data_IF_008571878882
#
_entry.id   IF_008571878882
#
_cell.length_a   1.000
_cell.length_b   1.000
_cell.length_c   1.000
_cell.angle_alpha   90.00
_cell.angle_beta   90.00
_cell.angle_gamma   90.00
#
_symmetry.space_group_name_H-M   'P 1'
#
loop_
_entity.id
_entity.type
_entity.pdbx_description
1 polymer ?
#
# COMPACT_ATOMS: atom_id res chain seq x y z
N UNK A 1 3.55 -7.10 10.80
CA UNK A 1 2.45 -7.53 10.59
C UNK A 1 2.95 -6.68 8.87
N UNK A 2 2.82 -8.19 8.19
CA UNK A 2 3.50 -8.18 6.64
C UNK A 2 2.36 -8.82 5.84
N UNK A 3 1.82 -8.43 4.64
CA UNK A 3 1.00 -8.89 3.85
C UNK A 3 1.42 -9.34 2.28
N UNK A 4 1.44 -10.58 1.99
CA UNK A 4 2.57 -11.06 0.84
C UNK A 4 1.47 -10.22 -0.05
N UNK A 5 2.11 -10.36 -1.48
CA UNK A 5 1.24 -10.12 -2.67
C UNK A 5 1.17 -11.57 -3.27
N UNK A 6 0.41 -11.57 -4.39
CA UNK A 6 0.13 -12.27 -5.18
C UNK A 6 1.23 -13.33 -5.88
N UNK A 7 1.03 -14.87 -5.79
CA UNK A 7 2.11 -15.54 -6.02
C UNK A 7 2.15 -16.11 -7.72
N UNK A 8 0.73 -15.75 -8.05
CA UNK A 8 1.08 -15.63 -9.43
C UNK A 8 0.40 -14.31 -10.67
N UNK A 9 1.49 -14.55 -11.19
CA UNK A 9 1.68 -12.76 -11.69
C UNK A 9 -0.08 -13.12 -13.56
N UNK A 10 -0.13 -14.19 -13.27
CA UNK A 10 -1.19 -14.44 -14.30
C UNK A 10 -2.42 -14.76 -14.01
N UNK A 11 -2.83 -14.06 -12.83
CA UNK A 11 -4.06 -14.25 -11.98
C UNK A 11 -4.12 -12.88 -11.71
N UNK A 12 -3.58 -12.19 -11.60
CA UNK A 12 -3.49 -10.53 -11.39
C UNK A 12 -3.48 -9.18 -12.53
N UNK A 13 -3.70 -10.41 -13.56
CA UNK A 13 -4.62 -9.34 -14.90
C UNK A 13 -6.12 -10.17 -15.73
N UNK A 14 -6.24 -11.15 -14.64
CA UNK A 14 -7.66 -11.50 -14.94
C UNK A 14 -8.86 -11.86 -14.33
N UNK A 15 -8.89 -11.89 -12.99
CA UNK A 15 -9.49 -11.45 -12.10
C UNK A 15 -9.61 -10.70 -11.22
N UNK A 16 -9.06 -9.76 -11.59
CA UNK A 16 -9.32 -8.06 -10.91
C UNK A 16 -10.09 -7.78 -11.43
N UNK A 17 -11.72 -7.69 -10.85
CA UNK A 17 -12.57 -7.62 -10.98
C UNK A 17 -12.86 -5.91 -9.97
N UNK A 18 -12.54 -5.03 -10.86
CA UNK A 18 -12.15 -3.53 -10.06
C UNK A 18 -13.37 -2.74 -10.36
N UNK A 19 -14.13 -3.32 -9.31
CA UNK A 19 -15.31 -2.48 -8.50
C UNK A 19 -15.29 -1.76 -6.72
N UNK A 20 -15.91 -0.98 -6.88
CA UNK A 20 -16.26 -0.64 -5.03
C UNK A 20 -17.27 -1.40 -4.17
N UNK A 21 -16.33 -1.19 -2.85
CA UNK A 21 -17.61 -1.55 -1.56
C UNK A 21 -17.19 -0.55 -0.83
N UNK A 22 -18.65 -0.38 0.00
CA UNK A 22 -18.50 0.64 1.15
C UNK A 22 -17.37 0.20 2.17
N UNK A 23 -16.70 0.91 2.27
CA UNK A 23 -15.51 0.90 3.58
C UNK A 23 -16.29 1.23 5.19
N UNK A 24 -17.61 0.83 5.97
CA UNK A 24 -18.17 1.05 6.72
C UNK A 24 -17.67 0.69 8.08
N UNK A 25 -16.12 -0.24 7.57
CA UNK A 25 -15.13 -1.03 9.10
C UNK A 25 -14.74 0.61 9.60
N UNK A 26 -14.15 1.54 8.98
CA UNK A 26 -13.20 2.98 9.24
C UNK A 26 -14.53 4.07 10.11
N UNK A 27 -14.67 4.27 11.43
CA UNK A 27 -15.14 5.69 12.07
C UNK A 27 -15.25 6.75 11.41
N UNK A 28 -15.99 7.00 11.04
CA UNK A 28 -15.87 8.83 10.67
C UNK A 28 -15.12 8.56 8.74
N UNK A 29 -15.46 7.57 8.42
CA UNK A 29 -14.75 7.46 6.61
C UNK A 29 -16.25 7.53 5.59
N UNK A 30 -16.77 9.06 5.61
CA UNK A 30 -18.22 8.99 4.97
C UNK A 30 -18.15 9.02 3.47
N UNK A 31 -19.04 7.88 3.28
CA UNK A 31 -18.82 8.37 1.51
C UNK A 31 -17.48 7.55 0.98
N UNK A 32 -16.91 6.70 1.72
CA UNK A 32 -15.70 6.21 1.62
C UNK A 32 -15.97 4.32 0.87
N UNK A 33 -15.43 4.66 0.04
CA UNK A 33 -15.29 3.31 -1.24
C UNK A 33 -14.20 2.55 -1.56
N UNK A 34 -13.97 1.23 -1.48
CA UNK A 34 -12.65 0.73 -1.73
C UNK A 34 -13.02 -0.41 -2.37
N UNK A 35 -11.88 -0.77 -2.92
CA UNK A 35 -11.56 -1.92 -4.07
C UNK A 35 -12.10 -3.48 -3.34
N UNK A 36 -13.12 -4.16 -3.60
CA UNK A 36 -14.47 -5.43 -2.90
C UNK A 36 -13.11 -6.29 -2.54
N UNK A 37 -11.76 -6.72 -3.84
CA UNK A 37 -11.68 -7.72 -3.75
C UNK A 37 -10.28 -7.36 -2.60
N UNK A 38 -9.44 -6.35 -1.84
CA UNK A 38 -8.99 -6.22 -0.82
C UNK A 38 -9.66 -5.67 0.11
N UNK A 39 -10.58 -5.47 0.17
CA UNK A 39 -11.73 -5.27 1.34
C UNK A 39 -12.09 -6.98 1.58
N UNK A 40 -12.67 -7.86 1.13
CA UNK A 40 -12.75 -9.29 1.38
C UNK A 40 -11.99 -9.62 1.61
N UNK A 41 -10.80 -9.79 1.43
CA UNK A 41 -9.50 -10.41 1.75
C UNK A 41 -8.95 -9.67 3.05
N UNK A 42 -9.17 -8.60 3.50
CA UNK A 42 -9.28 -7.76 4.89
C UNK A 42 -9.98 -8.42 6.08
N UNK A 43 -11.03 -8.39 5.44
CA UNK A 43 -12.31 -8.96 6.21
C UNK A 43 -11.95 -10.46 6.61
N UNK A 44 -11.40 -11.29 6.00
CA UNK A 44 -10.79 -12.39 6.27
C UNK A 44 -10.24 -12.86 7.18
N UNK A 45 -9.52 -11.88 7.56
CA UNK A 45 -7.97 -11.90 8.33
C UNK A 45 -8.13 -10.92 9.61
N UNK A 46 -9.42 -9.95 9.56
CA UNK A 46 -9.37 -8.43 10.62
C UNK A 46 -9.37 -9.14 11.67
N UNK A 47 -10.62 -10.13 12.60
CA UNK A 47 -10.82 -10.73 13.35
C UNK A 47 -9.60 -11.58 14.32
N UNK A 48 -8.84 -12.28 13.60
CA UNK A 48 -7.47 -12.66 13.37
C UNK A 48 -6.55 -12.25 14.03
N UNK A 49 -6.20 -11.49 12.80
CA UNK A 49 -4.95 -9.89 13.26
C UNK A 49 -5.41 -9.34 14.49
N UNK A 50 -6.13 -8.36 14.48
CA UNK A 50 -7.08 -8.30 15.40
C UNK A 50 -6.92 -8.57 16.86
N UNK A 51 -7.23 -9.86 16.98
CA UNK A 51 -6.93 -10.52 18.36
C UNK A 51 -5.29 -10.42 18.62
N UNK A 52 -4.81 -11.10 17.99
CA UNK A 52 -3.14 -11.11 17.47
C UNK A 52 -2.54 -9.98 18.07
N UNK A 53 -2.45 -8.82 17.77
CA UNK A 53 -2.24 -7.50 18.20
C UNK A 53 -2.51 -7.41 19.13
N UNK A 54 -3.62 -7.13 20.17
CA UNK A 54 -3.93 -7.09 21.49
C UNK A 54 -3.56 -7.84 22.41
N UNK A 55 -2.70 -9.22 21.75
CA UNK A 55 -2.21 -10.22 22.89
C UNK A 55 -1.12 -9.80 22.95
N UNK A 56 0.24 -9.53 21.74
CA UNK A 56 1.29 -9.14 21.67
C UNK A 56 1.09 -7.53 22.46
N UNK A 57 0.66 -6.74 22.43
CA UNK A 57 0.78 -5.82 22.26
C UNK A 57 0.48 -5.59 24.47
N UNK A 58 -0.20 -6.40 25.02
CA UNK A 58 -0.68 -7.11 26.51
C UNK A 58 0.78 -7.64 26.72
N UNK A 59 1.75 -8.52 25.89
CA UNK A 59 2.69 -9.12 26.37
C UNK A 59 4.14 -8.17 26.16
N UNK A 60 3.69 -7.24 25.11
CA UNK A 60 5.46 -6.44 24.85
C UNK A 60 4.62 -5.01 24.58
N UNK A 61 3.90 -4.48 25.62
CA UNK A 61 3.47 -3.02 25.19
C UNK A 61 4.35 -1.70 24.85
N UNK A 62 5.71 -1.65 25.00
CA UNK A 62 6.63 -0.63 24.52
C UNK A 62 6.76 -0.90 22.87
N UNK A 63 7.02 -2.03 22.14
CA UNK A 63 6.86 -2.86 21.02
C UNK A 63 5.74 -1.91 19.88
N UNK A 64 5.88 -0.92 18.64
CA UNK A 64 4.77 -0.56 17.95
C UNK A 64 4.86 -1.46 16.76
N UNK A 65 3.11 -1.20 16.30
CA UNK A 65 3.17 -1.92 15.14
C UNK A 65 3.45 -1.03 14.05
N UNK A 66 4.07 -2.02 13.10
CA UNK A 66 4.29 -1.38 11.95
C UNK A 66 3.69 -2.44 10.64
N UNK A 67 2.98 -2.19 9.73
CA UNK A 67 2.19 -2.70 8.13
C UNK A 67 3.06 -2.91 7.43
N UNK A 68 3.90 -4.14 6.66
CA UNK A 68 4.16 -3.86 5.36
C UNK A 68 3.45 -4.66 4.06
N UNK A 69 3.36 -3.95 3.00
CA UNK A 69 2.85 -5.16 2.06
C UNK A 69 3.28 -4.28 0.38
N UNK A 70 3.53 -5.71 -0.27
CA UNK A 70 4.37 -5.63 -1.51
C UNK A 70 3.08 -5.73 -2.85
N UNK A 71 2.56 -5.41 -3.74
CA UNK A 71 1.59 -5.50 -4.61
C UNK A 71 -0.02 -5.14 -4.00
N UNK A 72 -0.68 -6.75 -4.13
CA UNK A 72 -1.85 -7.01 -3.72
C UNK A 72 -1.83 -6.42 -2.12
N UNK A 73 -1.03 -7.19 -1.80
CA UNK A 73 -0.38 -7.18 -0.32
C UNK A 73 -0.41 -5.30 0.34
N UNK A 74 0.11 -4.87 -0.31
CA UNK A 74 -0.01 -3.37 -0.40
C UNK A 74 -1.18 -2.94 0.03
N UNK A 75 -2.37 -3.30 -1.42
CA UNK A 75 -3.27 -2.93 -0.54
C UNK A 75 -4.09 -3.15 0.34
N UNK A 76 -3.83 -4.73 0.76
CA UNK A 76 -4.36 -5.07 2.10
C UNK A 76 -3.76 -4.24 3.33
N UNK A 77 -2.10 -4.31 3.39
CA UNK A 77 -1.76 -2.96 4.48
C UNK A 77 -2.67 -1.32 4.29
N UNK A 78 -2.66 -0.79 3.44
CA UNK A 78 -3.24 0.10 3.36
C UNK A 78 -5.05 0.10 3.72
N UNK A 79 -5.73 -0.73 3.61
CA UNK A 79 -6.97 -0.93 4.26
C UNK A 79 -6.36 -1.42 5.78
N UNK A 80 -6.11 -2.02 6.33
CA UNK A 80 -5.62 -2.70 7.72
C UNK A 80 -5.10 -1.53 8.21
N UNK A 81 -4.44 -0.41 7.59
CA UNK A 81 -3.92 0.44 8.64
C UNK A 81 -5.08 2.09 9.20
N UNK A 82 -5.79 1.89 7.59
CA UNK A 82 -7.10 2.89 7.65
C UNK A 82 -8.15 2.30 8.88
N UNK A 83 -8.44 1.28 8.98
CA UNK A 83 -9.20 0.17 9.75
C UNK A 83 -8.96 0.37 10.90
N UNK A 84 -8.31 -0.02 11.53
CA UNK A 84 -6.87 -0.55 12.63
C UNK A 84 -6.89 0.98 13.43
N UNK A 85 -6.71 2.00 12.84
CA UNK A 85 -6.00 3.60 13.20
C UNK A 85 -7.22 4.16 13.48
N UNK A 86 -8.59 4.00 12.93
CA UNK A 86 -9.56 4.56 12.80
C UNK A 86 -10.35 4.18 13.92
N UNK A 87 -10.12 2.65 14.43
CA UNK A 87 -10.41 1.80 15.41
C UNK A 87 -9.88 2.13 16.81
N UNK A 88 -9.03 3.27 17.07
CA UNK A 88 -8.22 3.37 18.11
C UNK A 88 -6.94 2.27 18.15
N UNK A 89 -6.81 1.46 17.00
CA UNK A 89 -5.41 0.58 17.32
C UNK A 89 -4.54 0.93 16.99
N UNK A 90 -3.72 1.48 17.49
CA UNK A 90 -2.04 2.27 17.28
C UNK A 90 -1.32 1.03 15.94
N UNK A 91 -0.83 2.36 14.77
CA UNK A 91 -0.49 1.92 14.25
C UNK A 91 1.22 2.60 13.96
N UNK A 92 1.97 2.68 14.34
CA UNK A 92 3.02 3.58 13.98
C UNK A 92 3.23 4.27 12.19
N UNK A 93 3.60 3.24 11.71
CA UNK A 93 4.29 3.12 10.13
C UNK A 93 3.17 2.10 9.46
N UNK A 94 3.34 2.33 7.70
CA UNK A 94 2.79 1.11 6.99
C UNK A 94 3.54 2.00 6.11
N UNK A 95 4.30 0.59 5.20
CA UNK A 95 5.22 0.68 4.07
C UNK A 95 4.45 0.15 3.10
N UNK A 96 4.51 0.50 1.54
CA UNK A 96 3.62 -0.31 1.01
C UNK A 96 4.44 0.17 -0.54
N UNK A 97 5.17 -1.32 -1.20
CA UNK A 97 5.98 -1.21 -2.22
C UNK A 97 4.97 -1.85 -3.39
N UNK A 98 4.75 -0.89 -4.42
CA UNK A 98 3.98 -1.36 -5.77
C UNK A 98 2.67 -1.36 -5.43
N UNK A 99 1.85 -0.95 -4.63
CA UNK A 99 0.75 -1.06 -4.15
C UNK A 99 -0.38 -0.09 -4.96
N UNK A 100 -1.30 -1.05 -5.72
CA UNK A 100 -2.61 -0.46 -6.59
C UNK A 100 -3.00 0.68 -5.58
N UNK A 101 -3.97 1.27 -6.60
CA UNK A 101 -4.97 2.12 -5.88
C UNK A 101 -5.74 1.50 -5.21
N UNK A 102 -6.19 1.87 -3.77
CA UNK A 102 -6.97 1.21 -2.87
C UNK A 102 -8.75 1.94 -2.70
N UNK A 103 -9.05 3.24 -3.09
CA UNK A 103 -10.47 3.28 -2.67
C UNK A 103 -10.17 4.84 -3.55
N UNK A 104 -11.62 5.52 -3.33
CA UNK A 104 -12.47 6.75 -4.15
C UNK A 104 -11.35 7.58 -3.61
N UNK A 105 -11.76 8.84 -3.74
CA UNK A 105 -11.04 10.24 -3.21
C UNK A 105 -11.72 10.35 -1.84
N UNK A 106 -12.82 9.93 -1.29
CA UNK A 106 -13.43 9.84 0.21
C UNK A 106 -12.34 9.07 1.28
N UNK A 107 -11.83 7.83 0.48
CA UNK A 107 -11.08 6.96 1.31
C UNK A 107 -9.95 7.67 1.38
N UNK A 108 -8.88 8.41 0.05
CA UNK A 108 -7.80 9.18 0.54
C UNK A 108 -7.80 9.92 1.16
N UNK A 109 -8.55 10.38 1.02
CA UNK A 109 -8.49 12.34 1.62
C UNK A 109 -8.75 11.82 3.34
N UNK A 110 -10.07 10.76 3.92
CA UNK A 110 -9.95 10.16 5.07
C UNK A 110 -8.26 9.80 5.27
N UNK A 111 -8.01 8.46 4.89
CA UNK A 111 -6.60 8.08 4.98
C UNK A 111 -5.59 9.39 5.47
N UNK A 112 -5.17 10.11 4.38
CA UNK A 112 -4.48 10.98 4.40
C UNK A 112 -4.32 11.80 5.69
N UNK A 113 -5.70 12.39 6.44
CA UNK A 113 -6.11 12.76 7.32
C UNK A 113 -5.66 11.98 9.21
N UNK A 114 -6.00 10.95 8.62
CA UNK A 114 -5.73 10.16 9.07
C UNK A 114 -4.16 9.78 9.86
N UNK A 115 -3.50 9.74 8.68
CA UNK A 115 -1.95 9.54 8.39
C UNK A 115 -1.38 10.55 9.05
N UNK A 116 -1.29 11.28 9.09
CA UNK A 116 -1.16 13.21 8.96
C UNK A 116 -0.50 13.76 7.69
N UNK A 117 -0.60 13.43 6.43
CA UNK A 117 0.25 13.36 5.44
C UNK A 117 -0.06 14.74 5.05
N UNK A 118 0.22 15.45 4.36
CA UNK A 118 0.03 17.06 3.66
C UNK A 118 1.31 16.95 2.50
N UNK A 119 1.11 18.29 1.99
CA UNK A 119 2.14 18.95 1.30
C UNK A 119 3.57 18.83 1.95
N UNK A 120 3.78 18.96 3.02
CA UNK A 120 4.90 19.44 3.84
C UNK A 120 5.12 18.14 4.96
N UNK A 121 4.39 17.66 4.93
CA UNK A 121 4.47 16.04 6.23
C UNK A 121 4.29 14.81 5.63
N UNK A 122 4.96 13.69 5.38
CA UNK A 122 4.68 12.55 4.87
C UNK A 122 3.65 11.41 5.59
N UNK A 123 3.50 11.70 6.73
CA UNK A 123 2.25 11.02 7.88
C UNK A 123 3.09 9.60 7.97
N UNK A 124 2.00 9.12 8.49
CA UNK A 124 2.60 7.41 8.80
C UNK A 124 2.26 6.42 7.60
N UNK A 125 1.23 6.61 6.47
CA UNK A 125 1.67 5.96 5.06
C UNK A 125 2.24 6.11 4.21
N UNK A 126 3.40 5.33 4.15
CA UNK A 126 4.14 5.70 2.75
C UNK A 126 4.14 4.72 1.60
N UNK A 127 3.91 4.93 0.17
CA UNK A 127 3.54 4.24 -0.64
C UNK A 127 5.17 4.44 -1.27
N UNK A 128 5.95 2.81 -1.49
CA UNK A 128 6.75 3.40 -2.56
C UNK A 128 6.64 2.19 -4.08
N UNK A 129 7.16 3.03 -5.09
CA UNK A 129 6.99 3.23 -6.35
C UNK A 129 8.20 3.09 -7.18
N UNK A 130 8.67 2.10 -7.73
CA UNK A 130 9.37 2.12 -8.94
C UNK A 130 9.32 2.23 -9.91
N UNK A 131 10.35 3.04 -10.80
CA UNK A 131 10.15 3.59 -12.37
C UNK A 131 8.68 3.38 -13.15
N UNK A 132 8.79 2.32 -13.93
CA UNK A 132 7.65 1.89 -14.44
C UNK A 132 6.75 1.09 -14.25
N UNK A 133 6.94 0.67 -12.70
CA UNK A 133 5.70 -0.52 -12.50
C UNK A 133 4.13 -0.20 -12.95
N UNK A 134 3.90 -0.85 -13.22
CA UNK A 134 2.76 -0.66 -13.87
C UNK A 134 1.30 -0.65 -12.48
N UNK A 135 1.53 -1.70 -12.10
CA UNK A 135 0.69 -1.75 -10.76
C UNK A 135 0.33 -1.09 -10.45
N UNK A 136 0.79 0.23 -9.96
CA UNK A 136 0.30 1.43 -9.00
C UNK A 136 -0.38 2.37 -10.01
N UNK A 137 -0.48 2.21 -10.92
CA UNK A 137 -1.14 2.48 -12.30
C UNK A 137 -2.59 1.97 -12.21
N UNK A 138 -2.88 0.92 -11.57
CA UNK A 138 -3.89 0.07 -11.35
C UNK A 138 -5.46 0.46 -10.10
N UNK A 139 -6.02 0.40 -10.10
CA UNK A 139 -7.30 0.90 -11.02
C UNK A 139 -7.42 2.14 -11.87
N UNK A 140 -7.65 1.92 -12.66
CA UNK A 140 -7.49 3.68 -13.61
C UNK A 140 -8.04 4.85 -12.65
N UNK A 141 -7.49 5.87 -12.74
CA UNK A 141 -8.40 7.27 -11.82
C UNK A 141 -9.75 7.37 -12.63
N UNK A 142 -9.89 7.59 -14.31
CA UNK A 142 -11.50 7.62 -14.98
C UNK A 142 -12.30 6.40 -13.97
N UNK A 143 -11.78 5.37 -13.33
CA UNK A 143 -12.58 4.68 -12.40
C UNK A 143 -13.19 4.75 -11.06
N UNK A 144 -12.52 6.11 -10.82
CA UNK A 144 -13.11 6.89 -9.71
C UNK A 144 -11.58 6.48 -8.57
N UNK A 145 -11.03 5.63 -8.65
CA UNK A 145 -10.10 5.55 -8.23
C UNK A 145 -8.80 5.97 -7.78
N UNK A 146 -8.33 6.28 -6.51
CA UNK A 146 -7.23 7.33 -6.23
C UNK A 146 -6.56 6.82 -5.38
N UNK A 147 -5.19 7.41 -5.19
CA UNK A 147 -3.97 7.35 -4.56
C UNK A 147 -4.20 7.78 -3.11
N UNK A 148 -3.98 7.63 -2.06
CA UNK A 148 -3.17 7.81 -0.80
C UNK A 148 -2.13 8.80 -1.19
N UNK A 149 -1.92 10.10 -0.03
CA UNK A 149 -0.46 10.89 0.01
C UNK A 149 0.88 10.27 0.17
N UNK A 150 2.02 10.73 -0.09
CA UNK A 150 3.26 10.16 0.36
C UNK A 150 3.80 9.18 -0.76
N UNK A 151 4.23 9.72 -1.79
CA UNK A 151 4.85 8.68 -2.40
C UNK A 151 6.60 8.86 -2.03
N UNK A 152 6.92 7.91 -2.31
CA UNK A 152 8.26 7.78 -2.26
C UNK A 152 8.79 6.78 -4.02
N UNK A 153 9.18 7.95 -4.76
CA UNK A 153 9.21 7.03 -6.10
C UNK A 153 10.96 6.83 -6.29
N UNK A 154 11.35 5.75 -6.38
CA UNK A 154 12.52 5.22 -7.20
C UNK A 154 12.64 5.01 -8.38
N UNK A 155 14.01 5.88 -8.93
CA UNK A 155 14.26 6.14 -10.33
C UNK A 155 15.39 5.12 -10.79
N UNK A 156 16.34 4.58 -10.03
CA UNK A 156 17.00 3.45 -10.49
C UNK A 156 16.47 2.01 -10.83
N UNK A 157 17.42 1.72 -11.89
CA UNK A 157 17.33 0.06 -12.61
C UNK A 157 16.54 -0.87 -11.40
N UNK A 158 16.17 -1.40 -11.77
CA UNK A 158 15.45 -2.65 -10.66
C UNK A 158 17.00 -3.82 -10.85
N UNK A 159 17.58 -3.92 -9.84
CA UNK A 159 18.60 -4.88 -9.81
C UNK A 159 18.30 -5.19 -7.95
N UNK A 160 18.09 -6.79 -8.28
CA UNK A 160 18.74 -7.56 -6.43
C UNK A 160 19.90 -7.28 -5.98
N UNK A 161 20.21 -7.25 -5.02
CA UNK A 161 21.50 -6.47 -4.21
C UNK A 161 21.60 -4.85 -4.44
N UNK A 162 21.40 -4.21 -5.56
CA UNK A 162 21.52 -2.69 -5.80
C UNK A 162 20.88 -1.89 -4.50
N UNK A 163 21.62 -0.45 -4.49
CA UNK A 163 20.95 -0.02 -2.99
C UNK A 163 20.27 1.23 -4.01
N UNK A 164 18.96 1.80 -3.67
CA UNK A 164 18.41 3.07 -4.01
C UNK A 164 19.54 4.41 -3.90
N UNK A 165 19.18 5.23 -4.66
CA UNK A 165 20.20 6.32 -4.55
C UNK A 165 19.19 7.35 -3.89
N UNK A 166 20.10 8.30 -2.96
CA UNK A 166 19.25 9.65 -2.51
C UNK A 166 18.95 10.55 -3.62
N UNK A 167 19.88 10.63 -4.19
CA UNK A 167 19.66 11.38 -5.91
C UNK A 167 18.89 10.88 -7.12
N UNK A 168 18.55 9.80 -6.68
CA UNK A 168 17.58 8.85 -8.07
C UNK A 168 15.71 8.46 -6.76
N UNK A 169 15.70 8.99 -5.87
CA UNK A 169 14.33 8.41 -4.97
C UNK A 169 14.08 9.76 -4.79
N UNK A 170 12.98 10.08 -4.81
CA UNK A 170 11.88 11.43 -4.38
C UNK A 170 10.89 10.99 -3.92
N UNK A 171 10.50 12.40 -2.88
CA UNK A 171 9.66 12.17 -2.06
C UNK A 171 8.17 12.81 -3.41
N UNK A 172 7.35 12.35 -3.67
CA UNK A 172 6.37 12.92 -4.50
C UNK A 172 4.92 13.50 -3.56
N UNK A 173 4.51 14.85 -3.35
CA UNK A 173 3.79 15.47 -3.21
C UNK A 173 2.37 15.67 -3.95
N UNK A 174 0.95 14.99 -2.94
CA UNK A 174 -0.55 15.06 -3.59
C UNK A 174 -0.69 13.56 -3.72
N UNK A 175 -1.92 13.25 -4.09
CA UNK A 175 -2.67 11.84 -4.19
C UNK A 175 -2.05 11.24 -5.74
N UNK A 176 -1.94 12.02 -6.83
CA UNK A 176 -1.40 11.83 -8.12
C UNK A 176 -0.53 12.20 -8.77
N UNK A 177 0.86 12.50 -8.35
CA UNK A 177 1.67 13.22 -8.61
C UNK A 177 2.05 12.85 -10.37
N UNK A 178 1.90 13.73 -11.02
CA UNK A 178 2.69 13.55 -12.38
C UNK A 178 3.80 13.32 -12.70
N UNK A 179 4.40 13.88 -11.70
CA UNK A 179 6.40 13.55 -11.93
C UNK A 179 7.01 12.40 -11.18
N UNK A 180 5.57 11.14 -10.33
CA UNK A 180 5.83 10.22 -10.09
C UNK A 180 5.60 9.15 -10.56
N UNK A 181 5.46 7.62 -10.24
CA UNK A 181 4.75 6.55 -10.94
C UNK A 181 3.03 6.73 -11.77
N UNK A 182 2.70 7.99 -11.40
CA UNK A 182 1.57 7.75 -12.26
C UNK A 182 1.64 9.01 -13.66
N UNK A 183 2.67 9.04 -13.87
CA UNK A 183 3.07 9.59 -15.41
C UNK A 183 3.98 8.50 -15.93
N UNK A 184 4.38 7.07 -15.68
CA UNK A 184 5.39 6.27 -16.23
C UNK A 184 4.37 5.19 -16.99
N UNK A 185 3.68 4.63 -16.18
CA UNK A 185 3.08 3.44 -16.54
C UNK A 185 1.99 3.00 -16.39
N UNK A 186 1.14 1.79 -17.26
CA UNK A 186 -0.40 1.54 -16.23
C UNK A 186 -0.27 0.48 -16.69
N UNK A 187 -0.44 -0.72 -16.32
CA UNK A 187 -1.34 -1.98 -16.31
C UNK A 187 -0.52 -3.36 -16.24
N UNK A 188 0.64 -3.40 -15.80
CA UNK A 188 1.03 -4.48 -16.57
C UNK A 188 2.38 -5.43 -15.08
N UNK A 189 2.39 -6.11 -14.76
CA UNK A 189 3.33 -6.46 -14.06
C UNK A 189 5.15 -6.53 -14.90
N UNK A 190 5.86 -6.09 -14.37
CA UNK A 190 6.98 -6.17 -15.08
C UNK A 190 8.41 -5.97 -13.98
N UNK A 191 9.61 -6.01 -14.50
CA UNK A 191 10.84 -6.18 -13.64
C UNK A 191 10.85 -4.90 -13.18
N UNK A 192 10.69 -4.06 -13.01
CA UNK A 192 10.09 -2.92 -11.79
C UNK A 192 9.35 -2.93 -10.35
N UNK A 193 8.36 -3.85 -10.90
CA UNK A 193 6.94 -4.13 -10.13
C UNK A 193 8.00 -5.62 -8.75
N UNK A 194 8.60 -5.96 -9.59
CA UNK A 194 9.63 -7.55 -8.57
C UNK A 194 10.36 -7.16 -7.78
N UNK A 195 11.20 -5.79 -8.07
CA UNK A 195 12.15 -5.67 -7.16
C UNK A 195 12.21 -4.05 -6.93
N UNK A 196 12.26 -4.21 -5.25
CA UNK A 196 11.92 -2.66 -4.52
C UNK A 196 13.86 -2.72 -3.46
N UNK A 197 13.54 -1.30 -3.49
CA UNK A 197 15.13 -0.88 -2.50
C UNK A 197 16.07 -2.08 -2.66
N UNK A 198 16.24 -2.66 -4.09
CA UNK A 198 16.77 -4.00 -4.40
C UNK A 198 16.54 -5.53 -3.53
N UNK A 199 15.56 -5.16 -3.17
CA UNK A 199 14.78 -7.07 -2.57
C UNK A 199 14.01 -7.11 -3.42
N UNK A 200 14.51 -8.56 -3.78
CA UNK A 200 13.13 -9.59 -4.77
C UNK A 200 12.18 -9.72 -4.25
N UNK A 201 11.11 -9.16 -4.23
CA UNK A 201 9.99 -9.16 -3.81
C UNK A 201 8.78 -10.77 -3.81
N UNK A 202 9.91 -11.75 -4.75
CA UNK A 202 9.45 -13.00 -5.31
C UNK A 202 9.95 -14.12 -4.48
N UNK A 203 11.43 -13.76 -4.19
CA UNK A 203 11.86 -14.94 -3.30
C UNK A 203 11.90 -14.61 -1.85
N UNK A 204 11.44 -15.75 -0.72
CA UNK A 204 11.39 -15.41 0.24
C UNK A 204 12.33 -15.83 0.98
N UNK A 205 13.78 -16.49 0.12
CA UNK A 205 14.73 -16.87 0.29
C UNK A 205 15.86 -15.79 0.81
N UNK A 206 15.37 -14.36 0.67
CA UNK A 206 16.41 -13.45 1.17
C UNK A 206 15.62 -13.03 2.70
N UNK A 207 14.57 -13.59 3.53
CA UNK A 207 14.67 -13.38 4.35
C UNK A 207 15.54 -14.45 5.53
N UNK A 208 16.60 -15.00 5.32
CA UNK A 208 16.79 -15.89 5.71
C UNK A 208 18.66 -15.81 6.48
N UNK A 209 18.67 -14.59 6.32
CA UNK A 209 20.02 -14.03 6.61
C UNK A 209 20.48 -13.32 7.91
#
# INVERSE_FOLDING_TARGET
VSFPGTTSVQDFGTDFNFFFMPFDTAPGCTGCQVHGGVLNGWRSVQAGLTKALAELRAEEPTYSTIIVGHSLGGGLASIAYTDLKSNGIPVKAVYTMGSLRVGNQQYADFTDKLSGASDTQPGSLIRITHRIDGVPGLPLTPMGFVHTRTEIYELDTAMVGGTQSAATTFRCYGQEAPDCNKGTAVGFINQDHLVYTGIDMTTPEQCNN
#
